data_IF_795235478835
#
_entry.id   IF_795235478835
#
_cell.length_a   1.000
_cell.length_b   1.000
_cell.length_c   1.000
_cell.angle_alpha   90.00
_cell.angle_beta   90.00
_cell.angle_gamma   90.00
#
_symmetry.space_group_name_H-M   'P 1'
#
loop_
_entity.id
_entity.type
_entity.pdbx_description
1 polymer ?
#
# COMPACT_ATOMS: atom_id res chain seq x y z
N UNK A 1 -15.71 30.58 -7.55
CA UNK A 1 -14.74 30.73 -6.34
C UNK A 1 -14.49 29.01 -6.16
N UNK A 2 -13.82 27.76 -6.19
CA UNK A 2 -13.54 26.63 -5.98
C UNK A 2 -13.94 26.51 -4.17
N UNK A 3 -14.73 25.26 -4.11
CA UNK A 3 -14.99 24.96 -2.40
C UNK A 3 -14.13 23.75 -2.02
N UNK A 4 -13.11 24.82 -1.24
CA UNK A 4 -11.69 23.87 -0.59
C UNK A 4 -11.88 23.54 0.36
N UNK A 5 -12.40 22.10 0.31
CA UNK A 5 -12.87 21.44 2.16
C UNK A 5 -11.79 21.39 2.69
N UNK A 6 -11.48 21.88 3.97
CA UNK A 6 -10.37 21.49 4.67
C UNK A 6 -10.30 20.26 5.08
N UNK A 7 -9.91 19.46 4.55
CA UNK A 7 -9.83 17.55 5.06
C UNK A 7 -8.91 17.86 6.30
N UNK A 8 -9.12 16.72 7.29
CA UNK A 8 -8.43 16.47 8.38
C UNK A 8 -7.49 15.42 8.11
N UNK A 9 -6.42 15.68 8.83
CA UNK A 9 -4.63 15.50 8.08
C UNK A 9 -5.02 13.82 7.95
N UNK A 10 -4.57 13.36 7.15
CA UNK A 10 -4.70 12.24 7.04
C UNK A 10 -5.90 11.84 5.72
N UNK A 11 -6.60 12.94 5.12
CA UNK A 11 -7.35 12.69 4.48
C UNK A 11 -7.54 13.68 3.19
N UNK A 12 -8.45 13.64 1.79
CA UNK A 12 -7.92 14.76 0.99
C UNK A 12 -9.33 13.92 -0.14
N UNK A 13 -9.13 14.97 -1.30
CA UNK A 13 -10.45 15.19 -1.80
C UNK A 13 -11.58 16.22 -1.95
N UNK A 14 -12.41 16.54 -2.63
CA UNK A 14 -13.22 17.81 -2.35
C UNK A 14 -14.05 17.37 -1.58
N UNK A 15 -14.56 16.70 -1.14
CA UNK A 15 -15.18 16.37 -0.28
C UNK A 15 -14.55 15.48 1.33
N UNK A 16 -13.37 15.28 1.48
CA UNK A 16 -12.34 14.10 1.88
C UNK A 16 -12.85 12.87 1.93
N UNK A 17 -13.25 12.84 1.09
CA UNK A 17 -14.13 11.16 0.30
C UNK A 17 -12.67 10.11 0.31
N UNK A 18 -11.10 10.90 -0.10
CA UNK A 18 -9.92 9.54 -0.15
C UNK A 18 -8.99 10.04 1.09
N UNK A 19 -8.20 8.81 1.33
CA UNK A 19 -7.77 9.11 2.10
C UNK A 19 -6.62 9.92 1.53
N UNK A 20 -5.22 10.69 2.19
CA UNK A 20 -4.34 11.18 1.54
C UNK A 20 -2.97 10.61 1.53
N UNK A 21 -2.22 10.66 0.55
CA UNK A 21 -1.19 9.88 0.59
C UNK A 21 -0.78 9.58 1.70
N UNK A 22 0.00 8.56 1.71
CA UNK A 22 0.34 7.50 2.79
C UNK A 22 -0.34 7.01 4.17
N UNK A 23 -2.19 7.20 3.56
CA UNK A 23 -3.14 6.52 4.64
C UNK A 23 -3.59 5.52 3.29
N UNK A 24 -4.36 4.75 3.84
CA UNK A 24 -5.40 3.59 3.67
C UNK A 24 -6.78 3.42 5.19
N UNK A 25 -7.59 3.27 4.09
CA UNK A 25 -8.80 2.84 4.26
C UNK A 25 -10.04 3.73 3.85
N UNK A 26 -11.29 3.44 4.24
CA UNK A 26 -12.35 4.07 3.27
C UNK A 26 -13.51 4.77 4.42
N UNK A 27 -13.24 6.66 4.00
CA UNK A 27 -14.12 7.50 4.84
C UNK A 27 -15.22 7.36 4.65
N UNK A 28 -16.05 6.87 3.49
CA UNK A 28 -17.09 6.67 2.97
C UNK A 28 -18.29 5.46 3.96
N UNK A 29 -17.47 4.83 4.71
CA UNK A 29 -17.68 3.17 5.58
C UNK A 29 -18.36 3.97 6.57
N UNK A 30 -19.36 3.19 7.11
CA UNK A 30 -19.79 4.09 8.89
C UNK A 30 -18.82 3.14 9.56
N UNK A 31 -18.14 3.53 10.55
CA UNK A 31 -16.79 4.04 11.04
C UNK A 31 -15.78 3.92 10.63
N UNK A 32 -15.43 4.06 9.33
CA UNK A 32 -14.29 3.88 8.28
C UNK A 32 -13.69 5.07 8.33
N UNK A 33 -12.29 4.65 8.67
CA UNK A 33 -11.37 5.96 9.23
C UNK A 33 -10.09 5.79 8.12
N UNK A 34 -9.07 6.74 7.85
CA UNK A 34 -7.90 6.74 7.07
C UNK A 34 -7.37 6.59 8.22
N UNK A 35 -5.97 5.45 7.91
CA UNK A 35 -5.10 5.06 8.95
C UNK A 35 -3.83 5.30 8.01
N UNK A 36 -2.25 5.50 8.51
CA UNK A 36 -1.27 5.80 8.28
C UNK A 36 -0.78 4.66 7.33
N UNK A 37 -0.45 4.58 6.15
CA UNK A 37 0.41 3.30 5.71
C UNK A 37 1.82 2.50 6.85
N UNK A 38 1.52 1.63 7.22
CA UNK A 38 2.66 1.11 7.80
C UNK A 38 3.43 0.07 7.27
N UNK A 39 4.50 0.74 6.23
CA UNK A 39 5.00 0.01 5.25
C UNK A 39 6.87 -0.05 6.08
N UNK A 40 7.02 -0.26 7.15
CA UNK A 40 8.31 -0.17 8.05
C UNK A 40 9.08 1.00 7.35
N UNK A 41 8.71 2.15 6.62
CA UNK A 41 10.28 2.88 6.70
C UNK A 41 10.53 2.73 5.15
N UNK A 42 9.54 1.43 4.60
CA UNK A 42 10.29 1.70 2.86
C UNK A 42 9.67 2.41 1.76
N UNK A 43 8.05 2.48 2.31
CA UNK A 43 7.28 3.60 1.23
C UNK A 43 6.33 4.19 2.48
N UNK A 44 5.61 5.63 1.57
CA UNK A 44 4.56 6.02 2.06
C UNK A 44 3.45 5.70 1.21
N UNK A 45 3.94 4.84 -0.17
CA UNK A 45 2.39 4.54 -0.96
C UNK A 45 2.08 3.61 -0.45
N UNK A 46 1.16 3.13 0.10
CA UNK A 46 0.23 1.90 -0.01
C UNK A 46 -1.08 2.09 -0.53
N UNK A 47 -1.77 0.90 -1.24
CA UNK A 47 -3.31 0.69 -1.42
C UNK A 47 -3.58 1.82 -0.42
N UNK A 48 -5.08 2.66 -1.03
CA UNK A 48 -5.59 3.14 -0.48
C UNK A 48 -7.09 2.35 0.04
N UNK A 49 -7.39 1.19 -0.19
CA UNK A 49 -8.19 0.28 -0.10
C UNK A 49 -7.67 -0.60 0.66
N UNK A 50 -6.70 -1.75 0.56
CA UNK A 50 -6.61 -2.66 1.18
C UNK A 50 -5.27 -1.92 2.06
N UNK A 51 -4.59 -0.97 2.48
CA UNK A 51 -3.99 -0.53 3.02
C UNK A 51 -2.23 -1.58 2.93
N UNK A 52 -1.88 -2.27 1.96
CA UNK A 52 -0.77 -3.13 0.95
C UNK A 52 -0.06 -1.74 0.74
N UNK A 53 1.40 -2.16 1.11
CA UNK A 53 2.48 -1.03 0.79
C UNK A 53 2.26 -1.91 -1.08
N UNK A 54 2.48 -1.04 -2.02
CA UNK A 54 2.81 -0.83 -3.51
C UNK A 54 4.60 -0.98 -3.52
N UNK A 55 4.98 -0.44 -3.03
CA UNK A 55 6.81 -0.67 -3.06
C UNK A 55 7.12 -1.35 -1.46
N UNK A 56 6.90 -2.92 -1.20
CA UNK A 56 7.32 -3.32 -0.96
C UNK A 56 7.89 -4.45 -1.44
N UNK A 57 9.70 -3.60 -1.49
CA UNK A 57 10.82 -4.04 -1.63
C UNK A 57 10.39 -5.67 -0.86
N UNK A 58 10.00 -6.67 -1.28
CA UNK A 58 9.43 -7.92 -0.52
C UNK A 58 10.02 -7.99 0.60
N UNK A 59 9.61 -8.43 1.58
CA UNK A 59 9.65 -10.10 2.63
C UNK A 59 8.76 -11.36 2.38
N UNK A 60 8.21 -11.89 1.43
CA UNK A 60 7.19 -13.14 1.76
C UNK A 60 6.63 -13.45 0.32
N UNK A 61 7.50 -14.21 -1.10
CA UNK A 61 7.11 -15.67 -0.88
C UNK A 61 5.36 -15.44 -0.84
N UNK A 62 4.40 -15.05 -2.01
CA UNK A 62 3.12 -15.74 -2.23
C UNK A 62 3.48 -16.74 -3.30
N UNK A 63 4.17 -17.81 -2.46
CA UNK A 63 4.21 -19.25 -2.99
C UNK A 63 2.49 -19.80 -2.93
N UNK A 64 1.76 -19.78 -3.58
CA UNK A 64 0.76 -20.41 -4.02
C UNK A 64 0.62 -21.16 -5.59
N UNK A 65 1.94 -21.21 -6.45
CA UNK A 65 2.65 -22.13 -7.17
C UNK A 65 4.24 -22.27 -7.25
N UNK A 66 4.86 -23.86 -7.30
CA UNK A 66 5.88 -23.63 -6.94
C UNK A 66 6.61 -23.63 -8.39
N UNK A 67 7.39 -22.52 -8.54
CA UNK A 67 8.25 -21.86 -9.80
C UNK A 67 9.40 -21.01 -9.43
N UNK A 68 10.04 -21.59 -8.94
CA UNK A 68 11.44 -20.32 -8.30
C UNK A 68 11.82 -19.61 -9.18
N UNK A 69 12.43 -18.22 -8.40
CA UNK A 69 13.28 -17.75 -8.97
C UNK A 69 13.62 -16.72 -7.28
N UNK A 70 14.69 -17.10 -6.56
CA UNK A 70 15.61 -16.42 -6.09
C UNK A 70 16.52 -16.21 -6.56
N UNK A 71 17.80 -15.17 -6.60
CA UNK A 71 18.83 -14.76 -6.89
C UNK A 71 19.80 -15.53 -6.43
N UNK A 72 19.85 -17.16 -6.31
CA UNK A 72 20.31 -18.06 -6.35
C UNK A 72 21.15 -18.15 -7.61
N UNK A 73 22.25 -18.38 -7.98
CA UNK A 73 22.74 -18.66 -9.43
C UNK A 73 22.68 -19.67 -9.96
N UNK A 74 21.50 -20.55 -10.43
CA UNK A 74 21.42 -21.46 -10.86
C UNK A 74 22.16 -22.16 -12.12
N UNK A 75 23.53 -22.08 -11.58
CA UNK A 75 24.46 -23.26 -12.33
C UNK A 75 23.63 -24.52 -12.17
N UNK A 76 23.53 -24.78 -13.63
CA UNK A 76 23.12 -26.41 -13.30
C UNK A 76 24.73 -26.76 -13.95
N UNK A 77 25.47 -27.08 -12.97
CA UNK A 77 26.74 -27.58 -12.86
C UNK A 77 26.13 -29.34 -12.60
N UNK A 78 26.31 -30.45 -13.73
CA UNK A 78 26.38 -31.86 -13.28
C UNK A 78 25.92 -33.18 -14.35
N UNK A 79 26.53 -33.95 -14.53
CA UNK A 79 28.05 -34.14 -14.71
C UNK A 79 27.94 -34.72 -16.40
#
# INVERSE_FOLDING_TARGET
GSVECFCKPGYAGVRCESCAPGYYGNPLTPGGRCRPCNCNGNSNDCDPSTGVCRNALEPGDTSTDGQCRECDNCVLTLP
#
